data_IF_633374783356
#
_entry.id   IF_633374783356
#
_cell.length_a   1.000
_cell.length_b   1.000
_cell.length_c   1.000
_cell.angle_alpha   90.00
_cell.angle_beta   90.00
_cell.angle_gamma   90.00
#
_symmetry.space_group_name_H-M   'P 1'
#
loop_
_entity.id
_entity.type
_entity.pdbx_description
1 polymer ?
#
# COMPACT_ATOMS: atom_id res chain seq x y z
N UNK A 1 6.84 -2.79 -31.31
CA UNK A 1 7.80 -2.15 -32.28
C UNK A 1 6.70 -0.62 -31.77
N UNK A 2 7.10 0.38 -31.21
CA UNK A 2 6.84 2.03 -30.65
C UNK A 2 5.72 1.71 -29.23
N UNK A 3 6.81 1.71 -28.23
CA UNK A 3 6.34 2.14 -26.84
C UNK A 3 7.47 2.51 -26.44
N UNK A 4 8.72 2.47 -26.23
CA UNK A 4 9.94 2.39 -25.64
C UNK A 4 10.35 3.86 -26.22
N UNK A 5 10.19 4.78 -26.89
CA UNK A 5 11.16 5.56 -27.49
C UNK A 5 10.40 7.51 -27.21
N UNK A 6 9.60 7.41 -25.91
CA UNK A 6 9.36 8.85 -26.05
C UNK A 6 9.69 9.58 -24.27
N UNK A 7 10.37 8.64 -23.29
CA UNK A 7 10.62 9.01 -22.39
C UNK A 7 12.94 9.38 -22.19
N UNK A 8 13.58 9.47 -22.99
CA UNK A 8 14.81 8.91 -23.54
C UNK A 8 15.18 10.70 -24.74
N UNK A 9 14.36 11.74 -24.88
CA UNK A 9 14.14 12.81 -25.06
C UNK A 9 15.07 13.76 -24.70
N UNK A 10 16.25 13.83 -24.24
CA UNK A 10 17.28 14.77 -23.29
C UNK A 10 18.54 14.80 -24.61
N UNK A 11 18.35 15.83 -25.24
CA UNK A 11 19.29 16.55 -26.81
C UNK A 11 20.73 16.67 -25.78
N UNK A 12 21.15 16.35 -24.42
CA UNK A 12 22.12 17.21 -24.17
C UNK A 12 23.63 15.95 -24.62
N UNK A 13 24.44 16.78 -25.60
CA UNK A 13 25.61 16.57 -26.02
C UNK A 13 26.77 15.79 -25.08
N UNK A 14 26.40 16.37 -23.50
CA UNK A 14 27.19 15.71 -22.74
C UNK A 14 27.28 14.48 -21.97
N UNK A 15 26.37 13.51 -22.57
CA UNK A 15 26.56 11.95 -22.16
C UNK A 15 26.47 11.19 -23.58
N UNK A 16 27.40 11.68 -24.17
CA UNK A 16 27.83 10.48 -25.50
C UNK A 16 28.96 10.08 -25.11
N UNK A 17 29.16 8.94 -23.87
CA UNK A 17 30.41 7.54 -24.23
C UNK A 17 29.92 6.64 -23.12
N UNK A 18 28.97 5.81 -23.07
CA UNK A 18 28.98 4.57 -22.15
C UNK A 18 29.07 3.57 -23.01
N UNK A 19 30.28 2.84 -23.47
CA UNK A 19 30.89 1.76 -24.37
C UNK A 19 30.36 0.78 -23.26
N UNK A 20 29.79 -0.46 -24.20
CA UNK A 20 29.48 -1.89 -24.19
C UNK A 20 30.73 -2.39 -22.77
N UNK A 21 31.29 -1.70 -22.62
CA UNK A 21 32.33 -2.34 -21.56
C UNK A 21 31.65 -2.08 -19.61
N UNK A 22 31.32 -0.89 -19.80
CA UNK A 22 30.59 -0.28 -18.52
C UNK A 22 29.11 -1.21 -18.01
N UNK A 23 28.46 -1.12 -19.02
CA UNK A 23 27.54 -2.21 -18.47
C UNK A 23 27.74 -3.88 -17.89
N UNK A 24 29.32 -4.08 -17.86
CA UNK A 24 29.39 -5.84 -17.14
C UNK A 24 30.09 -4.83 -15.98
N UNK A 25 30.44 -3.44 -15.71
CA UNK A 25 31.19 -3.32 -14.27
C UNK A 25 30.13 -3.12 -13.13
N UNK A 26 28.78 -2.86 -13.46
CA UNK A 26 27.32 -3.15 -12.65
C UNK A 26 27.17 -4.09 -12.06
N UNK A 27 27.96 -5.69 -12.00
CA UNK A 27 27.80 -6.58 -11.73
C UNK A 27 27.74 -6.63 -10.16
N UNK A 28 27.90 -5.31 -9.29
CA UNK A 28 27.55 -5.01 -8.12
C UNK A 28 26.34 -5.34 -7.77
N UNK A 29 25.59 -6.03 -7.06
CA UNK A 29 24.49 -6.09 -6.71
C UNK A 29 24.10 -4.84 -6.02
N UNK A 30 23.49 -3.84 -6.77
CA UNK A 30 23.10 -2.69 -5.89
C UNK A 30 21.28 -3.24 -5.51
N UNK A 31 21.05 -3.49 -4.02
CA UNK A 31 20.56 -3.87 -3.72
C UNK A 31 19.83 -2.42 -2.90
N UNK A 32 19.12 -2.11 -3.69
CA UNK A 32 18.57 -0.56 -3.12
C UNK A 32 17.93 -1.07 -1.90
N UNK A 33 18.54 -0.68 -0.50
CA UNK A 33 18.58 -0.38 0.49
C UNK A 33 16.83 0.04 0.76
N UNK A 34 15.92 -0.30 1.68
CA UNK A 34 14.79 0.92 2.55
C UNK A 34 15.11 2.35 3.07
N UNK A 35 16.38 2.13 2.82
CA UNK A 35 16.86 3.99 3.62
C UNK A 35 16.96 4.95 2.52
N UNK A 36 17.28 3.74 1.05
CA UNK A 36 16.97 4.76 -0.30
C UNK A 36 15.67 5.27 -0.20
N UNK A 37 14.41 4.47 0.19
CA UNK A 37 13.20 5.00 -0.37
C UNK A 37 12.37 5.75 1.33
N UNK A 38 13.39 5.91 2.19
CA UNK A 38 12.77 7.10 3.00
C UNK A 38 11.40 5.84 4.14
N UNK A 39 11.61 4.62 4.16
CA UNK A 39 10.56 3.88 4.91
C UNK A 39 11.68 4.44 6.41
N UNK A 40 10.82 4.48 7.80
CA UNK A 40 11.37 4.12 8.80
C UNK A 40 12.04 3.09 9.19
N UNK A 41 12.81 2.40 9.69
CA UNK A 41 13.71 1.19 10.11
C UNK A 41 12.45 0.63 11.37
N UNK A 42 12.13 1.32 12.25
CA UNK A 42 11.12 0.72 13.15
C UNK A 42 10.03 0.40 12.45
N UNK A 43 9.04 0.70 11.50
CA UNK A 43 8.33 0.08 10.46
C UNK A 43 8.46 -1.26 9.85
N UNK A 44 9.55 -1.49 9.64
CA UNK A 44 10.42 -2.53 9.09
C UNK A 44 10.64 -3.28 10.13
N UNK A 45 11.48 -2.97 11.22
CA UNK A 45 11.61 -4.37 12.30
C UNK A 45 10.21 -4.71 12.98
N UNK A 46 8.73 -3.60 12.80
CA UNK A 46 7.38 -4.30 13.18
C UNK A 46 7.04 -5.15 12.12
N UNK A 47 7.31 -4.90 10.93
CA UNK A 47 6.30 -5.36 9.73
C UNK A 47 6.92 -6.91 9.11
N UNK A 48 8.34 -6.90 9.51
CA UNK A 48 9.18 -8.23 8.86
C UNK A 48 8.53 -9.17 9.44
N UNK A 49 8.56 -9.46 11.09
CA UNK A 49 8.39 -10.71 11.14
C UNK A 49 6.60 -10.94 10.78
N UNK A 50 5.79 -9.99 10.33
CA UNK A 50 4.26 -10.52 9.99
C UNK A 50 4.48 -11.15 8.42
N UNK A 51 4.68 -10.23 7.32
CA UNK A 51 5.05 -10.53 6.20
C UNK A 51 6.29 -11.34 5.31
N UNK A 52 7.25 -11.06 6.23
CA UNK A 52 8.48 -11.62 5.91
C UNK A 52 9.32 -11.26 4.51
N UNK A 53 9.78 -12.37 3.44
CA UNK A 53 10.06 -11.80 2.70
C UNK A 53 9.26 -11.00 1.59
N UNK A 54 8.01 -11.40 1.68
CA UNK A 54 6.93 -11.02 0.36
C UNK A 54 7.54 -9.24 1.20
N UNK A 55 7.40 -8.91 2.21
CA UNK A 55 7.53 -7.04 2.56
C UNK A 55 8.09 -6.26 1.85
N UNK A 56 9.55 -7.37 1.26
CA UNK A 56 10.70 -6.47 0.70
C UNK A 56 10.61 -7.00 -1.05
N UNK A 57 9.78 -7.68 -1.29
CA UNK A 57 9.74 -8.04 -2.39
C UNK A 57 8.85 -7.26 -3.21
N UNK A 58 9.35 -6.62 -4.42
CA UNK A 58 8.77 -5.61 -5.39
C UNK A 58 7.54 -5.76 -6.15
N UNK A 59 6.27 -5.63 -5.56
CA UNK A 59 4.68 -5.65 -6.10
C UNK A 59 4.06 -6.65 -5.62
N UNK A 60 4.61 -7.34 -4.81
CA UNK A 60 3.95 -7.81 -3.58
C UNK A 60 2.71 -7.57 -2.63
N UNK A 61 1.75 -7.54 -2.26
CA UNK A 61 0.72 -7.24 -2.05
C UNK A 61 1.61 -6.47 -0.60
N UNK A 62 2.01 -7.04 0.17
CA UNK A 62 2.95 -6.78 1.73
C UNK A 62 3.82 -5.72 1.21
N UNK A 63 4.58 -5.46 0.25
CA UNK A 63 5.31 -4.48 -0.71
C UNK A 63 4.65 -3.59 -0.37
N UNK A 64 3.53 -3.39 -1.26
CA UNK A 64 2.43 -2.14 -1.82
C UNK A 64 2.11 -1.27 -0.70
N UNK A 65 1.53 -2.34 0.37
CA UNK A 65 1.29 -2.30 1.79
C UNK A 65 2.43 -1.07 2.66
N UNK A 66 3.56 -1.97 2.36
CA UNK A 66 4.97 -1.08 3.26
C UNK A 66 4.95 0.54 2.94
N UNK A 67 4.81 0.76 1.11
CA UNK A 67 5.28 1.44 0.41
C UNK A 67 3.81 2.81 1.19
N UNK A 68 2.34 1.94 0.85
CA UNK A 68 1.73 2.94 1.16
C UNK A 68 1.55 3.43 2.47
N UNK A 69 1.99 2.78 3.45
CA UNK A 69 2.13 3.10 5.05
C UNK A 69 3.04 3.97 5.28
N UNK A 70 4.23 3.85 4.47
CA UNK A 70 5.50 4.30 4.80
C UNK A 70 5.63 5.64 4.03
N UNK A 71 5.00 5.64 3.32
CA UNK A 71 5.17 6.91 2.64
C UNK A 71 3.58 7.48 1.93
N UNK A 72 2.66 7.05 2.33
CA UNK A 72 1.14 7.86 1.78
C UNK A 72 0.22 7.75 2.39
N UNK A 73 0.31 7.13 3.67
CA UNK A 73 -0.80 6.75 4.76
C UNK A 73 -1.12 8.18 5.32
N UNK A 74 -0.04 9.22 5.18
CA UNK A 74 -0.37 10.64 6.20
C UNK A 74 0.76 10.60 6.86
N UNK A 75 0.24 11.52 8.25
CA UNK A 75 1.19 11.92 8.91
C UNK A 75 1.67 10.19 9.74
N UNK A 76 2.72 10.48 10.05
CA UNK A 76 3.57 9.11 10.08
C UNK A 76 3.41 8.75 11.67
N UNK A 77 2.73 7.39 11.54
CA UNK A 77 2.01 6.35 12.83
C UNK A 77 3.48 5.52 13.58
N UNK A 78 2.94 5.91 14.46
CA UNK A 78 3.65 4.97 15.74
C UNK A 78 3.80 3.60 15.43
N UNK A 79 4.38 3.01 15.20
CA UNK A 79 4.78 1.33 14.77
C UNK A 79 4.89 0.43 16.13
N UNK A 80 4.70 1.25 17.09
CA UNK A 80 4.87 0.52 18.35
C UNK A 80 3.10 0.51 19.07
N UNK A 81 2.07 1.33 18.27
CA UNK A 81 0.74 1.31 18.40
C UNK A 81 0.19 -0.04 17.54
N UNK A 82 -0.60 -0.60 18.60
CA UNK A 82 -1.11 -2.21 18.41
C UNK A 82 -2.08 -1.90 16.76
N UNK A 83 -2.87 -1.02 16.54
CA UNK A 83 -3.40 -0.66 15.78
C UNK A 83 -2.90 -0.02 14.40
N UNK A 84 -1.62 -0.27 14.25
CA UNK A 84 -0.56 0.19 13.02
C UNK A 84 -0.74 -1.26 12.44
N UNK A 85 -0.08 -2.31 13.10
CA UNK A 85 -0.27 -3.52 12.30
C UNK A 85 -1.39 -3.74 11.68
N UNK A 86 -2.77 -4.04 12.50
CA UNK A 86 -4.42 -3.44 12.07
C UNK A 86 -4.08 -3.30 10.91
N UNK A 87 -3.76 -1.76 10.23
CA UNK A 87 -4.22 -0.98 9.58
C UNK A 87 -3.21 -1.44 8.28
N UNK A 88 -1.94 -1.97 8.57
CA UNK A 88 -1.09 -2.93 7.69
C UNK A 88 -1.28 -3.79 6.95
N UNK A 89 -2.32 -4.99 7.92
CA UNK A 89 -3.02 -5.54 7.49
C UNK A 89 -4.00 -5.62 6.40
N UNK A 90 -4.77 -4.75 7.04
CA UNK A 90 -6.25 -4.24 6.25
C UNK A 90 -5.09 -3.77 4.26
N UNK A 91 -4.11 -2.98 4.33
CA UNK A 91 -3.65 -3.07 3.18
C UNK A 91 -3.42 -3.59 2.62
N UNK A 92 -2.44 -4.70 3.13
CA UNK A 92 -2.37 -5.93 2.49
C UNK A 92 -3.44 -6.91 1.88
N UNK A 93 -4.13 -6.75 2.67
CA UNK A 93 -5.79 -7.72 2.18
C UNK A 93 -6.47 -6.86 1.31
N UNK A 94 -6.25 -5.79 1.02
CA UNK A 94 -7.06 -4.67 0.26
C UNK A 94 -5.98 -4.65 -1.31
N UNK A 95 -4.81 -4.62 -1.27
CA UNK A 95 -4.10 -5.13 -2.29
C UNK A 95 -3.82 -6.40 -3.08
N UNK A 96 -4.04 -7.43 -1.91
CA UNK A 96 -4.31 -8.75 -2.53
C UNK A 96 -5.45 -9.40 -3.06
N UNK A 97 -6.28 -8.91 -2.77
CA UNK A 97 -7.82 -8.76 -3.81
C UNK A 97 -8.24 -7.89 -4.86
N UNK A 98 -6.88 -6.86 -5.02
CA UNK A 98 -7.16 -6.15 -6.29
C UNK A 98 -7.99 -5.05 -5.74
N UNK A 99 -8.23 -4.23 -4.84
CA UNK A 99 -8.59 -3.18 -3.90
C UNK A 99 -9.25 -2.04 -5.07
N UNK A 100 -8.64 -1.77 -5.86
CA UNK A 100 -8.99 -0.86 -6.73
C UNK A 100 -10.24 -1.19 -7.65
N UNK A 101 -9.90 -2.36 -8.04
CA UNK A 101 -11.14 -2.99 -8.67
C UNK A 101 -12.12 -3.09 -7.95
N UNK A 102 -12.20 -3.02 -6.38
CA UNK A 102 -13.88 -2.70 -5.62
C UNK A 102 -14.69 -2.13 -5.81
N UNK A 103 -16.19 -2.71 -6.23
CA UNK A 103 -16.90 -1.62 -6.51
C UNK A 103 -17.60 -0.47 -5.67
N UNK A 104 -17.02 -0.81 -4.88
CA UNK A 104 -17.55 0.31 -3.45
C UNK A 104 -15.84 0.58 -2.77
N UNK A 105 -15.90 1.68 -1.88
CA UNK A 105 -14.99 2.51 -1.31
C UNK A 105 -13.30 2.08 -1.39
N UNK A 106 -12.95 1.40 -2.95
CA UNK A 106 -11.96 1.64 -2.88
C UNK A 106 -10.90 2.61 -2.89
N UNK A 107 -9.87 2.75 -3.23
CA UNK A 107 -8.98 4.11 -2.68
C UNK A 107 -9.28 4.81 -3.61
N UNK A 108 -9.55 6.41 -3.50
CA UNK A 108 -9.75 7.76 -3.63
C UNK A 108 -11.43 8.08 -4.14
N UNK A 109 -12.37 6.53 -3.67
CA UNK A 109 -13.22 6.95 -4.07
C UNK A 109 -14.16 7.79 -3.24
N UNK A 110 -14.70 9.11 -3.73
CA UNK A 110 -15.48 10.12 -3.04
C UNK A 110 -16.86 9.82 -1.93
N UNK A 111 -17.65 9.11 -2.32
CA UNK A 111 -18.40 8.78 -1.65
C UNK A 111 -18.55 6.69 -1.94
N UNK A 112 -18.90 6.90 -0.50
CA UNK A 112 -19.30 5.12 -0.22
C UNK A 112 -20.66 4.91 -0.04
N UNK A 113 -20.94 3.52 -0.12
CA UNK A 113 -22.65 3.28 -0.17
C UNK A 113 -23.15 3.67 1.26
N UNK A 114 -22.06 3.06 2.26
CA UNK A 114 -22.73 3.41 3.85
C UNK A 114 -22.40 5.06 3.54
N UNK A 115 -22.45 5.96 3.71
CA UNK A 115 -21.97 7.43 4.00
C UNK A 115 -21.34 8.02 5.42
N UNK A 116 -21.25 7.01 6.12
CA UNK A 116 -20.48 7.04 7.28
C UNK A 116 -19.44 6.30 7.57
N UNK A 117 -19.09 5.40 6.50
CA UNK A 117 -17.47 4.89 6.39
C UNK A 117 -16.79 5.56 5.01
N UNK A 118 -15.44 5.50 5.04
CA UNK A 118 -14.76 6.30 4.33
C UNK A 118 -14.09 4.81 3.04
N UNK A 119 -13.21 5.86 2.00
CA UNK A 119 -12.29 4.47 1.61
C UNK A 119 -11.31 4.18 1.92
N UNK A 120 -11.08 2.71 1.62
CA UNK A 120 -9.87 2.16 2.07
C UNK A 120 -8.31 3.04 1.73
N UNK A 121 -7.85 2.98 2.50
CA UNK A 121 -6.51 3.46 2.29
C UNK A 121 -6.70 5.13 2.28
N UNK A 122 -7.52 5.69 2.76
CA UNK A 122 -7.66 7.08 2.59
C UNK A 122 -6.91 7.35 4.35
N UNK A 123 -6.59 8.44 4.76
CA UNK A 123 -6.22 8.82 5.71
C UNK A 123 -7.06 8.78 6.96
N UNK A 124 -8.37 8.33 7.13
CA UNK A 124 -8.70 8.10 8.01
C UNK A 124 -8.66 7.31 8.79
N UNK A 125 -9.42 6.69 9.82
CA UNK A 125 -9.00 5.61 11.02
C UNK A 125 -9.33 4.80 10.43
N UNK A 126 -8.19 3.15 10.72
CA UNK A 126 -8.74 2.27 9.43
C UNK A 126 -10.57 1.80 9.86
N UNK A 127 -10.75 1.97 11.30
CA UNK A 127 -12.05 1.65 12.03
C UNK A 127 -13.39 2.00 11.30
N UNK A 128 -12.77 3.18 10.49
CA UNK A 128 -13.77 4.04 9.51
C UNK A 128 -13.69 3.61 8.23
N UNK A 129 -13.42 3.11 7.53
CA UNK A 129 -13.25 2.05 6.28
C UNK A 129 -14.18 1.50 6.23
N UNK A 130 -15.11 1.30 5.03
CA UNK A 130 -16.07 0.27 4.85
C UNK A 130 -15.96 -0.96 5.00
N UNK A 131 -16.79 -1.84 5.72
CA UNK A 131 -16.69 -3.04 5.49
C UNK A 131 -16.55 -3.95 6.18
N UNK A 132 -16.42 -3.69 7.82
CA UNK A 132 -16.21 -4.58 8.89
C UNK A 132 -16.61 -3.16 9.86
N UNK A 133 -16.45 -4.60 11.01
CA UNK A 133 -16.97 -4.12 12.49
C UNK A 133 -15.33 -3.20 13.41
N UNK A 134 -16.19 -2.42 13.66
CA UNK A 134 -14.43 -1.96 15.03
C UNK A 134 -15.18 -1.82 16.29
N UNK A 135 -14.86 -2.71 17.08
CA UNK A 135 -14.91 -2.46 18.84
C UNK A 135 -13.63 -1.96 19.48
N UNK A 136 -13.51 -0.78 20.35
CA UNK A 136 -12.44 -0.32 20.99
C UNK A 136 -11.31 0.40 20.26
N UNK A 137 -11.72 -0.29 18.61
CA UNK A 137 -10.12 0.54 17.72
C UNK A 137 -9.74 -0.84 17.18
N UNK A 138 -10.44 -1.86 17.62
CA UNK A 138 -9.93 -3.22 16.92
C UNK A 138 -11.17 -3.57 16.02
N UNK A 139 -10.33 -4.02 14.89
CA UNK A 139 -11.87 -4.74 13.99
C UNK A 139 -12.20 -6.13 14.45
N UNK A 140 -12.97 -6.52 14.56
CA UNK A 140 -13.53 -7.44 14.79
C UNK A 140 -14.25 -9.04 13.96
N UNK A 141 -14.51 -7.84 12.78
CA UNK A 141 -15.54 -8.92 11.35
C UNK A 141 -15.10 -8.07 10.57
N UNK A 142 -14.66 -8.84 8.93
CA UNK A 142 -14.52 -8.49 8.19
C UNK A 142 -15.68 -8.79 7.32
N UNK A 143 -16.69 -7.85 6.20
CA UNK A 143 -17.37 -8.38 5.32
C UNK A 143 -17.00 -8.28 4.13
N UNK A 144 -17.50 -9.61 2.94
CA UNK A 144 -17.09 -9.61 1.87
C UNK A 144 -18.75 -9.63 0.94
N UNK A 145 -18.74 -9.26 -0.33
CA UNK A 145 -19.62 -9.15 -0.99
C UNK A 145 -20.96 -8.16 -1.35
N UNK A 146 -22.14 -8.93 -1.54
CA UNK A 146 -23.02 -8.22 -0.90
C UNK A 146 -23.83 -7.75 0.00
N UNK A 147 -23.41 -6.68 0.47
CA UNK A 147 -24.06 -6.25 2.09
C UNK A 147 -25.01 -6.02 1.35
N UNK A 148 -26.07 -7.24 2.17
CA UNK A 148 -27.60 -7.04 2.80
C UNK A 148 -27.09 -6.30 3.94
N UNK A 149 -27.59 -4.39 3.82
CA UNK A 149 -28.27 -4.25 4.52
C UNK A 149 -29.23 -4.77 5.54
N UNK A 150 -29.07 -5.42 6.71
CA UNK A 150 -30.19 -5.39 7.41
C UNK A 150 -30.69 -4.55 7.85
N UNK A 151 -31.78 -3.68 6.75
CA UNK A 151 -32.51 -2.80 6.86
C UNK A 151 -33.47 -3.13 8.18
N UNK A 152 -33.48 -2.38 9.57
CA UNK A 152 -33.53 -2.81 10.23
C UNK A 152 -35.02 -3.97 10.16
N UNK A 153 -34.89 -5.09 11.41
CA UNK A 153 -36.10 -5.84 10.80
C UNK A 153 -37.02 -4.88 12.06
N UNK A 154 -38.27 -3.79 11.23
CA UNK A 154 -39.51 -3.75 11.66
C UNK A 154 -40.00 -4.11 12.72
N UNK A 155 -39.50 -3.42 14.12
CA UNK A 155 -40.42 -4.02 15.39
C UNK A 155 -41.55 -3.13 15.32
#
# INVERSE_FOLDING_TARGET
>A
SKFINEVFGSTNPFLASCTRAEARAAKGRFTATYEDFGVDESILQTLKPISGRTLTQVGTPANKALDWIGNRDGPKRDPSDPRFIQRFVLAVFYYATGGDGWRDCHQGKAVCRDPNSESYLSPADECRWFGHDCKDGMITKLYFGKFHHSLNECK
#
